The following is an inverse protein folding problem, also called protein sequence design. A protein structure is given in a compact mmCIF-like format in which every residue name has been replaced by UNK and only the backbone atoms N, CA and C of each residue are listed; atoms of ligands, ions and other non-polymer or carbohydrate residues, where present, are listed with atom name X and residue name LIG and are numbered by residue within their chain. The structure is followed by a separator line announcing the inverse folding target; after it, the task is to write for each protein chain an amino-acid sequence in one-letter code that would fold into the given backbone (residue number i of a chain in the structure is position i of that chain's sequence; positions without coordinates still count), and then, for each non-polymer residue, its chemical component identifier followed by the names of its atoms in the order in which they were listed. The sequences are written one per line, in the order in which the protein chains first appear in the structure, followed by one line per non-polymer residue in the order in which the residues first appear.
data_IF_662162870074
#
_entry.id   IF_662162870074
#
_cell.length_a   1.000
_cell.length_b   1.000
_cell.length_c   1.000
_cell.angle_alpha   90.00
_cell.angle_beta   90.00
_cell.angle_gamma   90.00
#
_symmetry.space_group_name_H-M   'P 1'
#
loop_
_entity.id
_entity.type
_entity.pdbx_description
1 polymer ?
#
# COMPACT_ATOMS: atom_id res chain seq x y z
N UNK A 1 -9.23 -15.57 15.33
CA UNK A 1 -10.73 -14.89 14.95
C UNK A 1 -11.11 -16.03 13.51
N UNK A 2 -10.44 -16.96 13.12
CA UNK A 2 -10.87 -17.87 12.03
C UNK A 2 -11.71 -19.23 12.72
N UNK A 3 -11.57 -19.81 13.47
CA UNK A 3 -12.54 -20.49 14.35
C UNK A 3 -13.92 -20.37 14.44
N UNK A 4 -14.07 -19.50 14.15
CA UNK A 4 -15.57 -19.04 13.88
C UNK A 4 -16.48 -19.04 12.69
N UNK A 5 -15.88 -19.40 11.86
CA UNK A 5 -15.95 -19.12 10.47
C UNK A 5 -16.30 -20.40 9.45
N UNK A 6 -16.84 -20.53 8.43
CA UNK A 6 -17.00 -22.26 7.68
C UNK A 6 -15.40 -21.52 6.80
N UNK A 7 -14.47 -22.42 6.50
CA UNK A 7 -13.53 -22.51 5.34
C UNK A 7 -13.54 -23.79 4.51
N UNK A 8 -12.93 -23.33 3.63
CA UNK A 8 -12.76 -24.57 2.78
C UNK A 8 -11.76 -25.57 3.16
N UNK A 9 -12.09 -26.82 2.70
CA UNK A 9 -11.46 -27.64 3.13
C UNK A 9 -9.73 -28.31 2.39
N UNK A 10 -10.08 -27.36 1.15
CA UNK A 10 -8.73 -27.16 0.90
C UNK A 10 -7.03 -26.95 1.40
N UNK A 11 -7.59 -26.44 2.85
CA UNK A 11 -6.32 -26.10 3.09
C UNK A 11 -6.86 -26.25 4.90
N UNK A 12 -5.76 -26.41 5.87
CA UNK A 12 -5.67 -26.22 7.01
C UNK A 12 -6.10 -24.95 7.71
N UNK A 13 -6.40 -24.34 8.96
CA UNK A 13 -6.84 -23.53 9.53
C UNK A 13 -5.43 -22.85 9.25
N UNK A 14 -4.13 -23.65 9.87
CA UNK A 14 -2.95 -22.76 10.47
C UNK A 14 -2.42 -22.02 9.03
N UNK A 15 -3.01 -23.20 7.97
CA UNK A 15 -2.28 -22.59 6.33
C UNK A 15 -3.02 -21.50 6.05
N UNK A 16 -4.51 -21.63 6.00
CA UNK A 16 -5.33 -19.89 5.69
C UNK A 16 -4.95 -19.02 6.98
N UNK A 17 -4.32 -19.17 8.10
CA UNK A 17 -3.95 -18.28 9.11
C UNK A 17 -2.23 -17.46 8.72
N UNK A 18 -1.66 -18.24 8.26
CA UNK A 18 -0.21 -18.13 8.07
C UNK A 18 -0.63 -17.12 6.71
N UNK A 19 -1.39 -17.71 5.34
CA UNK A 19 -1.94 -16.56 4.29
C UNK A 19 -2.20 -15.48 4.25
N UNK A 20 -3.15 -15.12 5.35
CA UNK A 20 -3.96 -14.33 5.88
C UNK A 20 -2.82 -13.61 6.67
N UNK A 21 -1.88 -14.02 7.82
CA UNK A 21 -1.35 -13.14 7.93
C UNK A 21 -0.47 -12.20 7.50
N UNK A 22 0.17 -12.94 6.39
CA UNK A 22 1.28 -12.37 5.39
C UNK A 22 0.97 -11.04 4.26
N UNK A 23 -0.81 -11.18 4.32
CA UNK A 23 -2.12 -9.92 3.46
C UNK A 23 -2.23 -9.14 4.86
N UNK A 24 -2.27 -9.23 6.13
CA UNK A 24 -2.66 -8.45 7.01
C UNK A 24 -1.63 -7.69 7.87
N UNK A 25 -0.09 -7.19 7.31
CA UNK A 25 1.28 -6.69 7.96
C UNK A 25 0.74 -5.24 8.37
N UNK A 26 1.19 -4.96 9.67
CA UNK A 26 0.80 -3.88 10.61
C UNK A 26 -1.06 -3.69 11.08
N UNK A 27 -1.72 -4.75 10.73
CA UNK A 27 -3.27 -4.62 11.25
C UNK A 27 -3.47 -4.64 12.65
N UNK A 28 -4.16 -4.10 13.30
CA UNK A 28 -4.67 -4.21 14.32
C UNK A 28 -5.42 -5.70 14.54
N UNK A 29 -5.33 -6.52 15.70
CA UNK A 29 -6.48 -7.51 16.04
C UNK A 29 -7.96 -7.33 15.73
N UNK A 30 -8.45 -5.66 16.06
CA UNK A 30 -9.61 -5.83 15.11
C UNK A 30 -10.15 -5.57 13.76
N UNK A 31 -8.56 -5.10 13.32
CA UNK A 31 -8.52 -5.00 11.76
C UNK A 31 -8.84 -6.24 11.33
N UNK A 32 -7.72 -7.04 11.89
CA UNK A 32 -7.93 -8.80 11.38
C UNK A 32 -9.44 -9.29 11.59
N UNK A 33 -9.96 -9.33 12.39
CA UNK A 33 -11.54 -9.49 13.07
C UNK A 33 -12.47 -8.69 11.71
N UNK A 34 -12.17 -7.85 11.35
CA UNK A 34 -12.90 -7.17 10.35
C UNK A 34 -12.56 -7.76 9.22
N UNK A 35 -11.68 -7.99 8.73
CA UNK A 35 -11.60 -8.40 7.23
C UNK A 35 -11.79 -10.11 7.57
N UNK A 36 -12.12 -11.04 8.68
CA UNK A 36 -12.50 -12.39 8.80
C UNK A 36 -14.36 -11.91 8.56
N UNK A 37 -14.64 -11.11 8.62
CA UNK A 37 -16.15 -10.95 9.09
C UNK A 37 -16.69 -10.40 7.77
N UNK A 38 -15.67 -9.28 6.88
CA UNK A 38 -16.10 -9.08 5.70
C UNK A 38 -16.10 -10.32 4.84
N UNK A 39 -15.05 -10.99 4.63
CA UNK A 39 -14.54 -12.46 3.59
C UNK A 39 -15.95 -13.29 3.94
N UNK A 40 -16.53 -13.40 5.61
CA UNK A 40 -17.66 -14.37 5.57
C UNK A 40 -18.88 -13.25 5.20
N UNK A 41 -19.24 -11.97 4.81
CA UNK A 41 -20.09 -11.66 3.77
C UNK A 41 -20.22 -11.64 2.54
N UNK A 42 -19.12 -11.43 2.25
CA UNK A 42 -18.10 -11.93 0.35
C UNK A 42 -18.90 -13.31 0.14
N UNK A 43 -18.64 -14.12 0.97
CA UNK A 43 -18.41 -15.55 0.84
C UNK A 43 -20.11 -15.76 0.84
N UNK A 44 -20.99 -15.35 1.49
CA UNK A 44 -22.37 -15.35 1.46
C UNK A 44 -23.04 -14.68 0.49
N UNK A 45 -22.55 -13.23 0.09
CA UNK A 45 -22.91 -12.87 -1.36
C UNK A 45 -22.98 -13.87 -2.72
N UNK A 46 -21.44 -14.14 -2.62
CA UNK A 46 -21.44 -15.18 -3.67
C UNK A 46 -22.01 -16.62 -3.51
N UNK A 47 -23.11 -17.15 -2.68
CA UNK A 47 -23.90 -18.26 -2.52
C UNK A 47 -22.91 -19.05 -2.27
N UNK A 48 -21.24 -18.99 -1.56
CA UNK A 48 -20.70 -20.05 -0.98
C UNK A 48 -20.95 -20.74 0.12
N UNK A 49 -20.81 -21.81 0.39
CA UNK A 49 -21.52 -22.53 1.47
C UNK A 49 -19.84 -22.48 2.47
N UNK A 50 -18.55 -22.32 2.06
CA UNK A 50 -17.59 -21.68 2.97
C UNK A 50 -16.49 -20.88 2.09
N UNK A 51 -16.01 -19.95 3.47
CA UNK A 51 -15.22 -18.74 2.62
C UNK A 51 -13.49 -19.65 2.07
N UNK A 52 -13.60 -18.90 1.04
CA UNK A 52 -11.97 -19.36 0.29
C UNK A 52 -11.06 -18.27 0.55
N UNK A 53 -9.56 -18.63 0.03
CA UNK A 53 -9.08 -17.35 0.07
C UNK A 53 -8.92 -16.39 -0.81
N UNK A 54 -9.90 -16.37 -2.05
CA UNK A 54 -10.39 -15.55 -2.76
C UNK A 54 -11.25 -14.29 -2.25
N UNK A 55 -12.12 -14.90 -1.06
CA UNK A 55 -12.84 -13.72 -0.14
C UNK A 55 -12.21 -13.26 0.68
N UNK A 56 -10.99 -13.76 1.47
CA UNK A 56 -10.48 -12.96 1.98
C UNK A 56 -9.53 -12.11 1.60
N UNK A 57 -8.49 -12.34 0.36
CA UNK A 57 -8.18 -11.37 -0.36
C UNK A 57 -8.77 -10.26 -0.73
N UNK A 58 -10.09 -10.26 -1.06
CA UNK A 58 -10.92 -9.23 -1.37
C UNK A 58 -11.03 -8.51 0.27
N UNK A 59 -11.73 -9.54 0.98
CA UNK A 59 -12.11 -8.74 1.99
C UNK A 59 -11.10 -7.92 2.26
N UNK A 60 -9.26 -8.26 2.66
CA UNK A 60 -8.37 -7.53 2.94
C UNK A 60 -8.22 -6.48 2.08
N UNK A 61 -9.01 -6.16 0.47
CA UNK A 61 -8.75 -5.19 -0.37
C UNK A 61 -9.71 -4.31 0.46
N UNK A 62 -10.76 -4.42 0.65
CA UNK A 62 -11.84 -3.82 1.25
C UNK A 62 -11.44 -2.64 2.27
N UNK A 63 -11.29 -3.67 3.14
CA UNK A 63 -10.40 -3.15 4.60
C UNK A 63 -9.05 -2.41 4.40
N UNK A 64 -8.58 -2.29 3.48
CA UNK A 64 -7.47 -1.13 3.24
C UNK A 64 -7.91 -0.41 2.09
N UNK A 65 -8.48 -0.88 1.29
CA UNK A 65 -8.94 0.60 -0.07
C UNK A 65 -10.52 0.88 0.27
N UNK A 66 -11.27 0.20 0.98
CA UNK A 66 -12.51 1.04 1.46
C UNK A 66 -13.48 -0.13 0.15
N UNK A 67 -14.61 0.35 -0.34
CA UNK A 67 -15.94 -0.17 -1.08
C UNK A 67 -14.93 0.12 -2.79
N UNK A 68 -15.35 -0.97 -3.34
CA UNK A 68 -15.27 -1.15 -4.68
C UNK A 68 -16.03 0.25 -5.75
N UNK A 69 -15.60 0.92 -5.85
CA UNK A 69 -16.29 1.79 -7.13
C UNK A 69 -16.40 1.08 -8.75
N UNK A 70 -18.04 1.05 -8.56
CA UNK A 70 -18.51 0.61 -10.42
C UNK A 70 -18.47 1.49 -11.19
N UNK A 71 -17.38 2.69 -10.86
CA UNK A 71 -17.71 3.72 -11.93
C UNK A 71 -16.59 2.66 -13.05
N UNK A 72 -16.99 3.31 -14.09
CA UNK A 72 -16.57 2.30 -15.65
C UNK A 72 -15.31 3.70 -15.88
N UNK A 73 -14.04 2.59 -15.69
CA UNK A 73 -12.64 3.66 -16.08
C UNK A 73 -12.41 3.61 -17.53
N UNK A 74 -12.84 4.92 -18.17
CA UNK A 74 -12.26 4.46 -19.85
C UNK A 74 -10.86 3.89 -20.01
N UNK A 75 -11.23 3.22 -21.50
CA UNK A 75 -9.54 1.86 -21.88
C UNK A 75 -8.36 3.29 -21.74
N UNK A 76 -8.74 4.59 -21.83
CA UNK A 76 -7.26 5.22 -21.60
C UNK A 76 -7.04 5.70 -20.26
N UNK A 77 -8.07 5.85 -19.40
CA UNK A 77 -7.55 5.84 -17.89
C UNK A 77 -6.93 5.07 -17.27
N UNK A 78 -7.60 3.45 -17.53
CA UNK A 78 -7.50 2.10 -17.34
C UNK A 78 -6.09 1.85 -17.55
N UNK A 79 -5.60 2.33 -18.51
CA UNK A 79 -4.26 1.93 -19.09
C UNK A 79 -3.07 2.91 -18.33
N UNK A 80 -3.63 4.68 -18.07
CA UNK A 80 -2.83 5.50 -17.50
C UNK A 80 -2.34 5.11 -16.58
N UNK A 81 -3.16 4.47 -15.49
CA UNK A 81 -3.85 3.91 -13.97
C UNK A 81 -2.51 2.60 -13.97
N UNK A 82 -2.61 1.89 -15.34
CA UNK A 82 -1.75 0.62 -15.16
C UNK A 82 -0.04 0.45 -15.27
N UNK A 83 0.30 1.77 -16.05
CA UNK A 83 1.45 1.97 -16.12
C UNK A 83 1.74 2.82 -15.16
N UNK A 84 0.87 3.60 -14.66
CA UNK A 84 1.41 4.09 -13.12
C UNK A 84 1.48 3.61 -11.93
N UNK A 85 1.08 2.05 -12.19
CA UNK A 85 1.29 1.90 -10.52
C UNK A 85 2.04 0.53 -11.15
N UNK A 86 2.47 0.60 -12.40
CA UNK A 86 3.75 -0.59 -12.76
C UNK A 86 5.04 -0.18 -12.57
N UNK A 87 5.03 1.85 -12.86
CA UNK A 87 6.30 2.63 -12.25
C UNK A 87 6.82 1.70 -10.98
N UNK A 88 5.58 1.96 -10.42
CA UNK A 88 6.18 2.07 -8.95
C UNK A 88 6.69 0.69 -9.00
N UNK A 89 5.68 -0.48 -9.15
CA UNK A 89 6.27 -1.79 -9.02
C UNK A 89 7.77 -2.27 -9.37
N UNK A 90 7.71 -1.60 -10.67
CA UNK A 90 9.31 -2.03 -10.95
C UNK A 90 10.37 -1.04 -10.18
N UNK A 91 9.71 0.29 -9.79
CA UNK A 91 11.05 1.23 -9.16
C UNK A 91 11.02 0.35 -7.23
N UNK A 92 10.02 -0.22 -7.18
CA UNK A 92 10.59 -0.94 -6.17
C UNK A 92 11.38 -2.40 -6.81
N UNK A 93 10.77 -3.03 -7.12
CA UNK A 93 11.46 -4.46 -7.56
C UNK A 93 13.15 -4.43 -7.86
N UNK A 94 13.27 -3.50 -8.04
CA UNK A 94 14.84 -3.13 -8.62
C UNK A 94 15.64 -2.50 -7.28
N UNK A 95 15.15 -1.72 -6.47
CA UNK A 95 15.58 -0.99 -5.55
C UNK A 95 16.13 -1.93 -4.03
N UNK A 96 17.30 -1.60 -3.85
CA UNK A 96 18.09 -2.33 -2.91
C UNK A 96 16.72 -2.32 -1.26
N UNK A 97 16.93 -1.17 -1.18
CA UNK A 97 16.51 -1.29 0.15
C UNK A 97 14.62 -0.86 0.22
N UNK A 98 14.17 -1.50 -0.96
CA UNK A 98 12.56 -0.28 -1.03
C UNK A 98 11.65 -1.93 -0.03
N UNK A 99 10.62 -1.66 0.33
CA UNK A 99 9.73 -2.26 0.83
C UNK A 99 9.22 -3.44 -0.19
N UNK A 100 9.06 -5.14 0.26
CA UNK A 100 8.63 -6.23 -1.00
C UNK A 100 7.44 -5.62 -1.59
N UNK A 101 6.85 -5.50 -2.32
CA UNK A 101 5.67 -5.40 -3.09
C UNK A 101 4.98 -6.68 -3.07
N UNK A 102 3.78 -6.81 -2.32
CA UNK A 102 3.07 -7.83 -2.04
C UNK A 102 2.19 -7.96 -3.17
N UNK A 103 1.13 -6.68 -3.39
CA UNK A 103 0.06 -7.28 -4.35
C UNK A 103 0.07 -5.56 -5.11
N UNK A 104 -0.57 -5.39 -6.74
CA UNK A 104 -0.72 -4.70 -6.85
C UNK A 104 -1.90 -4.39 -7.78
N UNK A 105 -2.88 -3.48 -7.97
CA UNK A 105 -4.40 -3.41 -8.17
C UNK A 105 -4.51 -1.50 -9.25
N UNK A 106 -5.28 -1.97 -9.98
CA UNK A 106 -5.77 -0.93 -10.87
C UNK A 106 -7.27 -0.66 -10.88
N UNK A 107 -7.86 -1.48 -9.70
CA UNK A 107 -9.39 -1.14 -9.25
C UNK A 107 -9.71 -0.67 -8.33
N UNK A 108 -10.83 0.56 -8.91
CA UNK A 108 -10.36 2.30 -8.48
C UNK A 108 -11.51 1.92 -6.90
N UNK A 109 -11.23 2.28 -6.05
CA UNK A 109 -11.48 2.18 -4.63
C UNK A 109 -12.35 3.63 -3.73
N UNK A 110 -12.81 3.56 -2.82
CA UNK A 110 -13.65 4.66 -2.02
C UNK A 110 -12.34 5.72 -1.35
N UNK A 111 -11.53 4.54 -0.80
CA UNK A 111 -10.38 5.13 0.53
C UNK A 111 -9.13 5.89 -0.60
N UNK A 112 -9.65 5.53 -1.57
CA UNK A 112 -7.99 5.66 -2.29
C UNK A 112 -8.23 6.00 -3.87
N UNK A 113 -6.86 6.02 -4.70
CA UNK A 113 -6.59 6.31 -5.85
C UNK A 113 -7.16 5.39 -6.66
N UNK A 114 -7.00 5.74 -8.46
CA UNK A 114 -7.91 4.61 -9.08
C UNK A 114 -7.02 3.43 -9.41
N UNK A 115 -5.78 3.30 -8.54
CA UNK A 115 -5.35 1.48 -7.75
C UNK A 115 -4.86 2.24 -6.89
N UNK A 116 -4.00 0.67 -6.50
CA UNK A 116 -2.94 0.97 -5.18
C UNK A 116 -1.49 -0.35 -5.18
N UNK A 117 -0.99 0.09 -4.68
CA UNK A 117 0.39 -0.86 -4.73
C UNK A 117 0.46 -1.00 -3.24
N UNK A 118 0.27 -2.58 -2.51
CA UNK A 118 0.59 -3.02 -1.40
C UNK A 118 1.91 -3.37 -1.31
N UNK A 119 2.43 -2.91 -0.17
CA UNK A 119 3.95 -3.23 0.13
C UNK A 119 3.68 -3.86 1.82
N UNK A 120 4.63 -4.91 2.19
CA UNK A 120 5.10 -5.55 3.09
C UNK A 120 5.39 -3.99 4.55
N UNK A 121 5.30 -3.88 5.20
CA UNK A 121 6.16 -2.77 5.72
C UNK A 121 7.11 -3.69 6.40
N UNK A 122 8.39 -2.69 6.53
CA UNK A 122 9.22 -3.31 7.43
C UNK A 122 8.89 -2.64 8.61
N UNK A 123 9.63 -3.84 9.65
CA UNK A 123 9.18 -3.33 11.41
C UNK A 123 10.22 -2.69 11.84
N UNK A 124 10.88 -2.05 10.80
CA UNK A 124 12.34 -0.72 11.56
C UNK A 124 11.37 0.33 12.20
N UNK A 125 11.63 0.54 12.97
CA UNK A 125 11.25 2.11 13.62
C UNK A 125 12.40 3.32 13.23
N UNK A 126 13.47 2.81 12.65
CA UNK A 126 14.89 3.58 11.82
C UNK A 126 15.37 3.22 10.95
N UNK A 127 15.53 4.35 9.45
CA UNK A 127 16.09 4.35 8.78
C UNK A 127 17.02 5.00 7.96
N UNK A 128 17.71 4.26 7.41
CA UNK A 128 19.26 5.16 6.85
C UNK A 128 18.67 6.14 5.61
N UNK A 129 19.85 7.18 5.80
CA UNK A 129 19.38 7.87 4.68
C UNK A 129 18.88 7.07 2.77
N UNK A 130 19.80 5.91 2.60
CA UNK A 130 19.83 5.41 1.04
C UNK A 130 18.12 4.64 1.01
N UNK A 131 18.02 4.22 2.52
CA UNK A 131 16.32 3.58 2.49
C UNK A 131 15.25 5.11 2.39
N UNK A 132 15.83 5.79 2.76
CA UNK A 132 14.59 7.31 2.28
C UNK A 132 14.86 7.75 1.09
N UNK A 133 15.71 7.79 0.48
CA UNK A 133 15.98 7.56 -1.03
C UNK A 133 15.69 6.93 -1.87
N UNK A 134 15.43 5.57 -1.41
CA UNK A 134 15.07 4.83 -2.20
C UNK A 134 13.27 4.61 -1.87
N UNK A 135 12.60 5.19 -1.15
CA UNK A 135 11.55 5.39 -0.90
C UNK A 135 11.09 6.56 -1.60
N UNK A 136 11.67 7.40 -1.70
CA UNK A 136 11.45 8.50 -2.79
C UNK A 136 11.68 8.50 -4.13
N UNK A 137 12.65 7.64 -4.95
CA UNK A 137 12.63 6.90 -5.88
C UNK A 137 11.05 6.12 -6.67
N UNK A 138 11.08 5.15 -5.61
CA UNK A 138 9.61 4.26 -5.68
C UNK A 138 8.15 5.41 -5.65
N UNK A 139 8.43 6.08 -4.83
CA UNK A 139 7.25 7.28 -5.20
C UNK A 139 7.21 7.72 -6.45
N UNK A 140 8.36 8.25 -6.75
CA UNK A 140 8.33 9.09 -8.05
C UNK A 140 8.15 8.10 -9.25
N UNK A 141 8.31 6.70 -9.52
CA UNK A 141 8.17 5.78 -10.33
C UNK A 141 7.12 5.87 -10.89
N UNK A 142 6.30 5.83 -10.80
CA UNK A 142 4.63 6.04 -11.11
C UNK A 142 4.29 7.18 -12.01
N UNK A 143 4.96 8.43 -11.68
CA UNK A 143 5.25 9.77 -12.50
C UNK A 143 5.71 9.86 -13.82
N UNK A 144 7.31 9.24 -13.36
CA UNK A 144 8.18 9.06 -14.40
C UNK A 144 7.75 8.21 -15.62
N UNK A 145 6.66 6.33 -14.97
CA UNK A 145 6.21 5.67 -16.18
C UNK A 145 5.24 6.33 -16.81
N UNK A 146 4.39 7.53 -16.45
CA UNK A 146 3.31 8.38 -17.34
C UNK A 146 4.46 9.20 -18.18
N UNK A 147 5.74 9.47 -18.66
CA UNK A 147 5.99 10.42 -18.69
C UNK A 147 6.63 9.54 -19.70
N UNK A 148 7.43 8.85 -19.24
CA UNK A 148 8.37 8.00 -20.30
C UNK A 148 7.01 7.29 -21.39
N UNK A 149 5.98 7.16 -20.93
CA UNK A 149 4.98 5.97 -22.11
C UNK A 149 3.67 7.02 -22.35
N UNK A 150 3.88 7.80 -21.96
CA UNK A 150 2.30 8.79 -22.95
C UNK A 150 3.04 10.43 -22.90
N UNK A 151 3.95 10.90 -22.47
CA UNK A 151 5.05 11.73 -22.96
C UNK A 151 4.02 12.78 -22.21
N UNK A 152 2.86 12.89 -21.34
CA UNK A 152 2.11 13.53 -20.40
C UNK A 152 2.01 12.71 -19.08
N UNK A 153 1.50 14.35 -18.10
CA UNK A 153 1.75 13.64 -16.50
C UNK A 153 0.52 14.00 -16.43
N UNK A 154 -0.31 13.52 -15.01
CA UNK A 154 -1.49 13.66 -14.91
C UNK A 154 -1.39 14.19 -13.61
N UNK A 155 -2.55 14.17 -12.82
CA UNK A 155 -3.08 14.46 -11.34
C UNK A 155 -2.94 13.41 -10.44
N UNK A 156 -2.81 12.25 -10.92
CA UNK A 156 -2.50 11.05 -10.38
C UNK A 156 -1.64 10.86 -9.00
N UNK A 157 -0.50 11.91 -9.26
CA UNK A 157 0.57 11.29 -8.55
C UNK A 157 0.82 12.28 -7.24
N UNK A 158 -0.04 13.02 -7.19
CA UNK A 158 -0.60 14.10 -6.25
C UNK A 158 -0.28 13.67 -4.49
N UNK A 159 -0.56 12.24 -4.40
CA UNK A 159 -0.77 11.94 -2.81
C UNK A 159 1.44 11.51 -2.80
N UNK A 160 1.69 10.17 -4.18
CA UNK A 160 2.98 10.33 -3.79
C UNK A 160 4.44 11.40 -3.88
N UNK A 161 3.90 12.73 -4.55
CA UNK A 161 4.45 13.98 -4.61
C UNK A 161 4.48 14.72 -2.99
N UNK A 162 3.47 14.03 -2.21
CA UNK A 162 3.20 14.81 -0.78
C UNK A 162 4.20 14.02 -0.13
N UNK A 163 4.11 12.74 -0.06
CA UNK A 163 5.15 11.75 0.09
C UNK A 163 6.78 12.43 0.31
N UNK A 164 6.33 12.35 -1.03
CA UNK A 164 8.34 12.80 -1.39
C UNK A 164 8.75 13.85 -1.01
N UNK A 165 7.98 14.97 -0.51
CA UNK A 165 8.45 16.12 0.37
C UNK A 165 8.37 15.75 1.24
N UNK A 166 7.53 15.17 2.16
CA UNK A 166 7.57 15.09 3.51
C UNK A 166 8.62 14.43 3.41
N UNK A 167 9.08 13.14 3.12
CA UNK A 167 10.67 12.54 3.50
C UNK A 167 11.83 13.60 3.09
N UNK A 168 11.62 14.13 1.67
CA UNK A 168 12.86 15.01 1.58
C UNK A 168 12.77 16.59 2.17
N UNK A 169 12.00 16.95 3.31
CA UNK A 169 11.94 17.66 4.13
C UNK A 169 12.39 17.10 5.99
N UNK A 170 12.06 16.17 5.80
CA UNK A 170 12.78 15.41 7.14
C UNK A 170 13.85 14.67 6.66
N UNK A 171 14.58 14.63 5.70
CA UNK A 171 15.74 14.58 5.56
C UNK A 171 16.74 15.45 5.76
N UNK A 172 16.28 16.88 5.44
CA UNK A 172 17.18 18.27 5.63
C UNK A 172 16.83 18.65 7.08
N UNK A 173 15.18 18.54 7.15
CA UNK A 173 15.25 19.44 8.64
C UNK A 173 15.23 19.13 9.47
N UNK A 174 14.94 17.66 9.76
CA UNK A 174 14.47 16.32 11.26
C UNK A 174 15.55 15.75 11.01
N UNK A 175 16.22 15.11 10.13
CA UNK A 175 17.33 13.85 10.59
C UNK A 175 18.61 14.23 10.64
N UNK A 176 19.06 15.58 10.16
CA UNK A 176 20.41 16.00 10.26
C UNK A 176 21.17 15.45 8.77
N UNK A 177 20.59 14.62 7.85
CA UNK A 177 20.84 13.73 6.75
C UNK A 177 21.26 14.82 5.66
N UNK A 178 21.34 15.92 5.68
CA UNK A 178 21.92 16.84 4.58
C UNK A 178 22.85 17.51 4.97
N UNK A 179 23.69 18.25 3.61
CA UNK A 179 25.00 19.42 4.51
C UNK A 179 24.73 20.10 4.98
N UNK A 180 22.84 20.48 5.55
CA UNK A 180 22.96 21.74 6.35
C UNK A 180 23.56 21.34 8.15
N UNK A 181 23.95 19.79 7.69
CA UNK A 181 24.39 19.52 9.39
C UNK A 181 23.91 18.60 10.12
N UNK A 182 24.39 18.48 11.17
CA UNK A 182 23.40 17.47 12.24
C UNK A 182 22.53 18.51 13.12
N UNK A 183 21.82 19.00 12.56
CA UNK A 183 20.85 20.09 13.26
C UNK A 183 19.54 19.56 13.10
N UNK A 184 18.50 19.33 14.00
CA UNK A 184 17.34 19.41 13.89
C UNK A 184 16.75 21.00 13.80
N UNK A 185 16.01 21.49 12.66
CA UNK A 185 15.48 23.13 12.66
C UNK A 185 13.82 23.01 13.19
N UNK A 186 13.19 21.41 13.57
CA UNK A 186 12.02 21.52 13.82
C UNK A 186 11.72 21.98 15.35
N UNK A 187 11.34 23.04 15.64
CA UNK A 187 11.49 23.64 16.92
C UNK A 187 10.18 23.04 17.69
N UNK A 188 9.57 22.17 18.32
CA UNK A 188 8.82 22.15 19.65
C UNK A 188 8.98 22.99 20.08
N UNK A 189 8.17 23.81 20.24
CA UNK A 189 7.15 25.11 21.32
C UNK A 189 7.66 24.74 22.34
N UNK A 190 8.45 23.84 23.10
CA UNK A 190 8.36 23.03 24.06
C UNK A 190 10.01 23.20 25.14
N UNK A 191 11.26 24.31 24.51
CA UNK A 191 12.00 24.22 25.87
C UNK A 191 11.48 25.28 26.50
N UNK A 192 10.60 25.14 27.43
CA UNK A 192 10.80 26.15 28.17
C UNK A 192 11.81 25.98 29.73
N UNK A 193 13.03 26.56 29.64
CA UNK A 193 13.95 26.23 30.95
C UNK A 193 12.95 26.62 31.68
#
# INVERSE_FOLDING_TARGET
HLKKVKLTEKYDISEYAKKLAALTPGMSGADIYNVVNEGAILAARANLGAITLLEFEQATERVIGGLEKKTVMSETERRTVAYHESGHAVAGWFLENSNPLLKITIIPRTKGSLGFAQYLPEELSLYTKEQLYDMIKVALGGRIAEEIFFGRITTGASDDLKKVTQIATGIVTTYGMSDMGLVSYHQEEGYQK
#
